data_IF_573503453819
#
_entry.id   IF_573503453819
#
_cell.length_a   1.000
_cell.length_b   1.000
_cell.length_c   1.000
_cell.angle_alpha   90.00
_cell.angle_beta   90.00
_cell.angle_gamma   90.00
#
_symmetry.space_group_name_H-M   'P 1'
#
loop_
_entity.id
_entity.type
_entity.pdbx_description
1 polymer ?
#
# COMPACT_ATOMS: atom_id res chain seq x y z
N UNK A 1 -3.77 11.19 20.90
CA UNK A 1 -4.54 9.40 21.19
C UNK A 1 -4.15 8.63 20.59
N UNK A 2 -3.45 7.63 21.16
CA UNK A 2 -3.16 6.76 20.33
C UNK A 2 -3.84 5.04 20.11
N UNK A 3 -4.06 5.03 18.76
CA UNK A 3 -5.18 4.14 18.31
C UNK A 3 -4.11 2.55 19.07
N UNK A 4 -4.77 1.57 19.29
CA UNK A 4 -4.69 0.22 19.74
C UNK A 4 -3.49 -0.50 18.20
N UNK A 5 -2.45 -0.75 18.45
CA UNK A 5 -1.81 -1.52 17.18
C UNK A 5 -2.99 -2.06 16.17
N UNK A 6 -3.41 -3.18 16.86
CA UNK A 6 -4.84 -4.11 16.13
C UNK A 6 -5.15 -3.48 15.73
N UNK A 7 -6.24 -2.48 16.22
CA UNK A 7 -7.09 -1.65 15.29
C UNK A 7 -6.69 -1.14 14.21
N UNK A 8 -5.53 -0.21 14.57
CA UNK A 8 -5.04 0.38 12.74
C UNK A 8 -4.41 -0.42 12.09
N UNK A 9 -3.94 -2.03 12.56
CA UNK A 9 -3.79 -2.12 11.37
C UNK A 9 -4.91 -3.12 10.90
N UNK A 10 -6.01 -3.40 11.28
CA UNK A 10 -7.27 -4.18 10.56
C UNK A 10 -8.15 -3.19 11.15
N UNK A 11 -8.54 -2.26 10.84
CA UNK A 11 -9.63 -1.35 10.99
C UNK A 11 -9.08 -0.05 10.25
N UNK A 12 -8.60 1.09 10.78
CA UNK A 12 -8.50 2.03 10.87
C UNK A 12 -7.28 2.01 9.37
N UNK A 13 -6.20 1.56 9.49
CA UNK A 13 -5.28 1.28 7.93
C UNK A 13 -6.01 1.29 6.77
N UNK A 14 -7.00 0.36 6.67
CA UNK A 14 -7.70 -0.54 5.50
C UNK A 14 -8.57 0.67 5.27
N UNK A 15 -9.79 1.46 6.50
CA UNK A 15 -10.55 2.42 6.04
C UNK A 15 -9.92 3.59 5.36
N UNK A 16 -8.52 4.02 5.37
CA UNK A 16 -7.78 4.71 4.78
C UNK A 16 -7.46 4.20 3.53
N UNK A 17 -6.82 3.29 3.24
CA UNK A 17 -6.14 2.71 2.18
C UNK A 17 -7.87 2.75 1.03
N UNK A 18 -8.87 2.23 1.73
CA UNK A 18 -9.88 2.02 1.11
C UNK A 18 -10.52 3.67 0.51
N UNK A 19 -10.48 4.85 1.16
CA UNK A 19 -10.45 6.01 0.71
C UNK A 19 -9.79 6.56 -0.34
N UNK A 20 -8.87 6.27 -0.56
CA UNK A 20 -7.86 6.32 -1.25
C UNK A 20 -8.02 5.68 -2.36
N UNK A 21 -8.20 4.93 -2.09
CA UNK A 21 -8.59 4.19 -3.26
C UNK A 21 -9.91 4.65 -4.19
N UNK A 22 -10.87 4.75 -3.07
CA UNK A 22 -11.78 5.16 -3.86
C UNK A 22 -11.67 6.89 -5.14
N UNK A 23 -10.65 7.62 -3.82
CA UNK A 23 -10.79 8.96 -4.18
C UNK A 23 -9.85 8.64 -6.20
N UNK A 24 -8.86 7.51 -5.96
CA UNK A 24 -8.15 7.76 -7.03
C UNK A 24 -9.39 7.26 -8.54
N UNK A 25 -9.84 6.30 -7.66
CA UNK A 25 -10.97 5.95 -9.21
C UNK A 25 -12.02 7.02 -9.58
N UNK A 26 -12.44 8.12 -8.92
CA UNK A 26 -13.01 8.86 -8.71
C UNK A 26 -12.46 10.15 -9.78
N UNK A 27 -10.73 10.32 -9.22
CA UNK A 27 -10.44 11.17 -10.43
C UNK A 27 -9.46 10.08 -11.79
N UNK A 28 -10.14 9.25 -11.68
CA UNK A 28 -10.19 8.63 -13.73
C UNK A 28 -8.66 8.29 -13.21
N UNK A 29 -7.73 7.96 -12.04
CA UNK A 29 -6.71 6.90 -12.19
C UNK A 29 -6.95 5.64 -12.88
N UNK A 30 -5.76 5.18 -13.47
CA UNK A 30 -6.25 3.77 -14.15
C UNK A 30 -5.37 2.78 -12.98
N UNK A 31 -4.39 3.54 -12.30
CA UNK A 31 -3.14 2.36 -11.50
C UNK A 31 -2.82 3.33 -10.18
N UNK A 32 -2.68 2.49 -9.15
CA UNK A 32 -1.96 3.35 -8.33
C UNK A 32 -1.27 2.41 -7.85
N UNK A 33 0.10 2.80 -7.68
CA UNK A 33 1.52 2.26 -7.40
C UNK A 33 2.21 2.91 -5.59
N UNK A 34 2.92 1.95 -5.19
CA UNK A 34 3.83 2.88 -4.00
C UNK A 34 4.86 2.08 -3.26
N UNK A 35 5.29 2.71 -2.76
CA UNK A 35 6.67 1.57 -2.16
C UNK A 35 6.70 1.84 -0.85
N UNK A 36 7.11 0.43 -0.12
CA UNK A 36 6.96 0.47 1.13
C UNK A 36 7.99 -0.43 1.42
N UNK A 37 8.71 -0.18 3.34
CA UNK A 37 10.08 -0.78 3.40
C UNK A 37 9.96 -2.26 2.79
N UNK A 38 11.16 -2.91 3.06
CA UNK A 38 11.44 -4.25 3.07
C UNK A 38 11.34 -5.51 4.29
N UNK A 39 11.58 -4.51 5.24
CA UNK A 39 11.83 -4.88 7.15
C UNK A 39 10.78 -5.72 7.37
N UNK A 40 11.05 -6.13 8.51
CA UNK A 40 10.10 -7.35 8.92
C UNK A 40 8.81 -6.21 9.45
N UNK A 41 9.23 -5.03 9.75
CA UNK A 41 7.91 -4.08 10.89
C UNK A 41 7.23 -3.98 9.45
N UNK A 42 7.58 -3.96 8.16
CA UNK A 42 6.52 -3.36 7.64
C UNK A 42 5.83 -4.21 6.73
N UNK A 43 5.40 -5.58 7.05
CA UNK A 43 5.31 -7.08 6.19
C UNK A 43 3.28 -6.94 6.68
N UNK A 44 3.41 -6.08 7.79
CA UNK A 44 1.88 -5.61 8.08
C UNK A 44 0.97 -5.02 6.61
N UNK A 45 1.57 -4.08 6.71
CA UNK A 45 1.32 -3.09 5.58
C UNK A 45 1.40 -3.66 4.27
N UNK A 46 2.48 -4.78 3.98
CA UNK A 46 2.28 -5.73 2.91
C UNK A 46 0.91 -6.45 2.51
N UNK A 47 0.78 -7.01 3.91
CA UNK A 47 -0.51 -8.28 4.08
C UNK A 47 -2.30 -6.78 3.61
N UNK A 48 -1.68 -5.62 4.09
CA UNK A 48 -3.14 -4.75 3.65
C UNK A 48 -3.10 -4.51 2.53
N UNK A 49 -2.04 -4.04 1.87
CA UNK A 49 -2.11 -4.03 0.20
C UNK A 49 -2.81 -4.82 -0.32
N UNK A 50 -2.12 -6.23 -0.12
CA UNK A 50 -2.06 -7.73 -0.86
C UNK A 50 -3.46 -7.78 -0.40
N UNK A 51 -3.66 -7.60 0.24
CA UNK A 51 -5.58 -7.77 0.56
C UNK A 51 -6.53 -7.00 -0.20
N UNK A 52 -5.99 -5.56 -0.60
CA UNK A 52 -6.49 -4.82 -1.18
C UNK A 52 -6.40 -5.26 -2.89
N UNK A 53 -5.72 -6.19 -3.25
CA UNK A 53 -5.65 -6.06 -4.81
C UNK A 53 -4.36 -6.10 -5.20
N UNK A 54 -3.32 -5.23 -4.46
CA UNK A 54 -2.15 -5.01 -4.31
C UNK A 54 -1.02 -6.18 -4.93
N UNK A 55 0.03 -6.16 -5.88
CA UNK A 55 0.43 -7.26 -6.24
C UNK A 55 2.07 -6.29 -6.31
N UNK A 56 2.93 -7.48 -5.68
CA UNK A 56 4.69 -6.70 -5.72
C UNK A 56 4.64 -6.48 -7.74
N UNK A 57 5.75 -5.24 -7.78
CA UNK A 57 6.26 -5.27 -8.84
C UNK A 57 7.62 -4.76 -9.15
N UNK A 58 8.19 -4.05 -10.05
CA UNK A 58 9.73 -3.83 -10.05
C UNK A 58 9.45 -2.22 -10.09
N UNK A 59 10.70 -1.76 -9.98
CA UNK A 59 10.82 0.37 -9.59
C UNK A 59 9.84 0.84 -10.87
N UNK A 60 9.31 1.99 -10.25
CA UNK A 60 8.61 2.26 -11.58
C UNK A 60 9.34 3.52 -11.18
N UNK A 61 9.29 4.52 -12.84
CA UNK A 61 9.66 6.05 -12.53
C UNK A 61 10.77 6.15 -12.52
N UNK A 62 11.45 7.00 -11.66
CA UNK A 62 13.32 6.93 -11.82
C UNK A 62 13.23 5.96 -10.27
N UNK A 63 13.23 5.17 -9.82
CA UNK A 63 13.13 4.60 -8.61
C UNK A 63 14.43 3.13 -9.20
N UNK A 64 14.82 2.96 -7.97
CA UNK A 64 15.93 1.87 -8.56
C UNK A 64 15.36 1.01 -7.33
N UNK A 65 15.86 -0.22 -7.83
CA UNK A 65 15.64 -1.92 -6.86
C UNK A 65 16.81 -1.04 -5.54
N UNK A 66 16.12 -1.61 -4.67
CA UNK A 66 16.75 -1.32 -3.13
C UNK A 66 16.36 -2.61 -2.37
N UNK A 67 17.62 -3.16 -1.86
CA UNK A 67 17.11 -4.40 -0.92
C UNK A 67 15.86 -3.80 0.38
N UNK A 68 16.22 -2.53 0.63
CA UNK A 68 15.13 -1.76 1.82
C UNK A 68 13.95 -1.59 1.27
N UNK A 69 13.57 -1.67 -0.25
CA UNK A 69 12.34 -1.42 -0.34
C UNK A 69 11.67 -2.40 -1.20
N UNK A 70 10.35 -2.45 -1.16
CA UNK A 70 9.19 -3.36 -2.37
C UNK A 70 8.52 -2.28 -2.60
N UNK A 71 8.01 -2.93 -3.86
CA UNK A 71 7.15 -1.93 -4.79
C UNK A 71 5.68 -2.68 -5.14
N UNK A 72 4.83 -2.23 -5.18
CA UNK A 72 3.31 -2.59 -5.63
C UNK A 72 2.11 -1.99 -5.61
N UNK A 73 1.58 -2.76 -6.57
CA UNK A 73 0.50 -1.75 -8.08
C UNK A 73 -0.81 -2.44 -8.07
N UNK A 74 -1.39 -1.37 -8.23
CA UNK A 74 -2.88 -2.10 -8.29
C UNK A 74 -3.64 -1.60 -9.67
N UNK A 75 -4.33 -2.01 -10.63
CA UNK A 75 -5.02 -1.52 -11.48
C UNK A 75 -6.27 -1.54 -10.71
N UNK A 76 -7.04 -0.25 -11.23
CA UNK A 76 -8.17 0.13 -10.51
C UNK A 76 -9.28 0.17 -11.72
#
# INVERSE_FOLDING_TARGET
MRTPQALRRQGAGRAVLMHILAIARLRGYRRLSLETGSQEPFKPAHTLYASAGFTFCGPFGDYREDPNSVFMTLAL
#
